data_IF_132400811295
#
_entry.id   IF_132400811295
#
_cell.length_a   1.000
_cell.length_b   1.000
_cell.length_c   1.000
_cell.angle_alpha   90.00
_cell.angle_beta   90.00
_cell.angle_gamma   90.00
#
_symmetry.space_group_name_H-M   'P 1'
#
loop_
_entity.id
_entity.type
_entity.pdbx_description
1 polymer ?
#
# COMPACT_ATOMS: atom_id res chain seq x y z
N UNK A 1 22.69 -21.09 -3.86
CA UNK A 1 21.12 -20.85 -5.09
C UNK A 1 20.69 -19.13 -4.16
N UNK A 2 21.02 -18.13 -4.51
CA UNK A 2 19.57 -17.23 -3.84
C UNK A 2 18.44 -16.75 -4.04
N UNK A 3 17.70 -17.07 -3.45
CA UNK A 3 16.08 -17.68 -3.41
C UNK A 3 15.72 -16.09 -3.37
N UNK A 4 15.57 -15.46 -4.57
CA UNK A 4 15.16 -14.28 -4.78
C UNK A 4 13.74 -14.09 -4.49
N UNK A 5 13.83 -12.91 -3.02
CA UNK A 5 12.75 -12.40 -2.86
C UNK A 5 11.05 -12.29 -3.64
N UNK A 6 10.24 -12.68 -3.14
CA UNK A 6 9.09 -12.62 -4.07
C UNK A 6 8.48 -11.05 -4.19
N UNK A 7 8.38 -10.83 -5.50
CA UNK A 7 8.21 -8.86 -5.29
C UNK A 7 7.14 -8.66 -4.85
N UNK A 8 6.88 -7.31 -4.35
CA UNK A 8 5.84 -7.10 -4.08
C UNK A 8 4.60 -6.17 -4.54
N UNK A 9 5.50 -6.20 -6.07
CA UNK A 9 3.82 -5.87 -7.23
C UNK A 9 3.96 -7.15 -8.03
N UNK A 10 2.46 -7.23 -8.72
CA UNK A 10 2.61 -8.06 -9.57
C UNK A 10 2.46 -7.31 -11.03
N UNK A 11 3.27 -8.15 -11.25
CA UNK A 11 4.22 -7.85 -13.10
C UNK A 11 2.84 -8.17 -14.24
N UNK A 12 3.07 -6.70 -15.20
CA UNK A 12 2.02 -6.97 -16.27
C UNK A 12 1.71 -8.06 -16.79
N UNK A 13 3.03 -8.71 -17.14
CA UNK A 13 3.38 -10.00 -17.75
C UNK A 13 2.80 -11.49 -17.02
N UNK A 14 2.28 -11.18 -16.22
CA UNK A 14 1.21 -11.85 -15.46
C UNK A 14 0.07 -11.92 -15.78
N UNK A 15 -0.60 -11.04 -16.31
CA UNK A 15 -2.13 -11.21 -16.67
C UNK A 15 -2.62 -12.27 -17.38
N UNK A 16 -3.80 -12.51 -17.24
CA UNK A 16 -4.35 -13.76 -17.85
C UNK A 16 -3.40 -15.36 -18.13
N UNK A 17 -2.17 -15.33 -17.44
CA UNK A 17 -1.77 -16.33 -16.94
C UNK A 17 -2.00 -17.27 -15.91
N UNK A 18 -3.17 -16.78 -15.06
CA UNK A 18 -3.66 -17.18 -14.11
C UNK A 18 -5.16 -18.37 -14.56
N UNK A 19 -5.87 -18.81 -14.21
CA UNK A 19 -7.37 -19.09 -14.57
C UNK A 19 -8.20 -18.88 -13.68
N UNK A 20 -9.55 -18.28 -13.94
CA UNK A 20 -10.81 -17.75 -13.36
C UNK A 20 -10.91 -16.82 -13.24
N UNK A 21 -11.28 -15.97 -11.77
CA UNK A 21 -11.30 -15.19 -11.45
C UNK A 21 -9.88 -14.06 -10.99
N UNK A 22 -8.80 -15.00 -10.66
CA UNK A 22 -7.69 -14.68 -10.64
C UNK A 22 -6.68 -14.13 -11.61
N UNK A 23 -7.73 -14.00 -13.41
CA UNK A 23 -6.88 -13.75 -14.68
C UNK A 23 -7.00 -12.19 -14.34
N UNK A 24 -7.73 -11.99 -13.93
CA UNK A 24 -7.99 -9.79 -14.55
C UNK A 24 -7.61 -9.21 -12.55
N UNK A 25 -6.59 -8.71 -12.95
CA UNK A 25 -5.95 -7.63 -11.47
C UNK A 25 -6.24 -6.38 -11.17
N UNK A 26 -6.84 -5.89 -10.96
CA UNK A 26 -7.16 -4.12 -10.98
C UNK A 26 -6.95 -3.68 -9.65
N UNK A 27 -7.08 -2.18 -10.00
CA UNK A 27 -6.87 -1.02 -8.70
C UNK A 27 -8.02 -1.02 -7.73
N UNK A 28 -8.38 -1.73 -6.95
CA UNK A 28 -9.63 -1.47 -6.12
C UNK A 28 -10.03 -0.11 -6.56
N UNK A 29 -9.33 0.93 -6.30
CA UNK A 29 -9.25 2.22 -5.82
C UNK A 29 -9.94 2.85 -6.93
N UNK A 30 -9.07 2.53 -8.55
CA UNK A 30 -9.60 3.27 -9.53
C UNK A 30 -9.94 2.56 -10.85
N UNK A 31 -9.78 1.36 -10.69
CA UNK A 31 -10.15 0.24 -11.14
C UNK A 31 -9.75 -0.30 -12.46
N UNK A 32 -8.31 0.39 -12.95
CA UNK A 32 -7.62 0.37 -13.10
C UNK A 32 -6.25 -1.32 -13.80
N UNK A 33 -6.08 -1.85 -14.68
CA UNK A 33 -5.75 -3.44 -14.47
C UNK A 33 -4.26 -3.36 -14.38
N UNK A 34 -3.73 -4.48 -14.64
CA UNK A 34 -2.26 -4.59 -14.12
C UNK A 34 -1.91 -4.57 -15.84
N UNK A 35 -2.33 -4.65 -16.79
CA UNK A 35 -1.69 -4.18 -17.86
C UNK A 35 -1.31 -3.10 -17.94
N UNK A 36 -1.76 -1.81 -17.73
CA UNK A 36 -1.74 -0.21 -17.30
C UNK A 36 -0.37 -0.02 -16.40
N UNK A 37 -0.71 -0.83 -15.47
CA UNK A 37 0.22 -0.10 -14.04
C UNK A 37 0.44 -1.74 -13.29
N UNK A 38 1.86 -1.78 -12.75
CA UNK A 38 2.02 -2.67 -11.60
C UNK A 38 0.79 -2.18 -10.57
N UNK A 39 0.23 -3.49 -9.86
CA UNK A 39 -0.44 -3.91 -8.68
C UNK A 39 -0.01 -4.29 -7.59
N UNK A 40 -0.18 -3.57 -6.48
CA UNK A 40 0.36 -3.78 -4.94
C UNK A 40 -0.15 -5.23 -4.29
N UNK A 41 0.43 -6.21 -4.37
CA UNK A 41 0.05 -7.65 -4.06
C UNK A 41 -1.31 -7.31 -2.60
N UNK A 42 -0.68 -6.59 -1.31
CA UNK A 42 -1.18 -6.68 -0.23
C UNK A 42 -2.68 -6.19 -0.52
N UNK A 43 -2.32 -4.48 -1.42
CA UNK A 43 -3.62 -3.65 -1.37
C UNK A 43 -4.76 -3.90 -2.34
N UNK A 44 -4.52 -5.20 -3.63
CA UNK A 44 -4.76 -4.26 -4.81
C UNK A 44 -5.20 -3.16 -5.24
N UNK A 45 -3.79 -2.12 -4.99
CA UNK A 45 -3.55 -1.12 -5.80
C UNK A 45 -2.82 -1.01 -6.68
N UNK A 46 -2.99 0.12 -7.42
CA UNK A 46 -1.55 0.36 -8.94
C UNK A 46 -0.73 1.35 -8.30
N UNK A 47 0.07 1.14 -8.90
CA UNK A 47 1.44 1.90 -8.86
C UNK A 47 1.17 3.76 -8.21
N UNK A 48 0.59 4.06 -9.08
CA UNK A 48 -0.58 5.82 -9.64
C UNK A 48 -1.43 5.59 -7.69
N UNK A 49 -2.17 4.70 -7.87
CA UNK A 49 -2.93 5.32 -6.74
C UNK A 49 -1.84 4.63 -5.20
N UNK A 50 -1.08 3.86 -5.35
CA UNK A 50 -0.44 4.21 -3.69
C UNK A 50 0.68 5.33 -3.74
N UNK A 51 1.33 5.79 -4.81
CA UNK A 51 2.02 7.08 -4.75
C UNK A 51 1.53 8.21 -4.64
N UNK A 52 -0.16 8.45 -5.17
CA UNK A 52 -1.19 9.32 -3.87
C UNK A 52 -1.46 9.67 -2.77
N UNK A 53 -2.05 8.01 -2.70
CA UNK A 53 -1.74 8.03 -1.03
C UNK A 53 -0.61 8.36 -0.32
N UNK A 54 0.10 7.97 -0.63
CA UNK A 54 1.52 8.22 0.43
C UNK A 54 1.51 9.62 0.33
N UNK A 55 1.46 10.31 -0.66
CA UNK A 55 1.66 12.52 -0.72
C UNK A 55 0.53 12.72 -0.02
N UNK A 56 -0.31 12.02 -0.43
CA UNK A 56 -1.77 12.75 0.80
C UNK A 56 -1.74 12.51 2.30
N UNK A 57 -1.33 12.04 2.48
CA UNK A 57 -1.00 11.54 3.95
C UNK A 57 -2.07 11.33 5.16
N UNK A 58 -3.11 10.76 4.60
CA UNK A 58 -4.96 10.84 4.76
C UNK A 58 -5.19 10.61 5.99
N UNK A 59 -3.96 9.42 7.12
CA UNK A 59 -4.43 8.30 7.96
C UNK A 59 -5.49 7.25 7.96
N UNK A 60 -6.18 7.77 6.54
CA UNK A 60 -6.90 6.32 6.42
C UNK A 60 -6.46 5.62 5.90
N UNK A 61 -5.73 5.78 4.63
CA UNK A 61 -4.99 4.73 3.59
C UNK A 61 -3.39 4.66 3.98
N UNK A 62 -2.84 5.51 4.29
CA UNK A 62 -1.20 6.37 4.67
C UNK A 62 -1.20 6.73 5.47
N UNK A 63 -0.42 6.97 6.60
CA UNK A 63 0.18 7.11 7.32
C UNK A 63 0.46 8.83 7.28
N UNK A 64 -0.15 9.36 8.56
CA UNK A 64 -0.33 10.84 8.48
C UNK A 64 1.20 11.44 8.54
N UNK A 65 2.24 10.35 9.18
CA UNK A 65 3.44 10.94 9.16
C UNK A 65 4.66 10.95 8.40
N UNK A 66 4.49 9.41 7.89
CA UNK A 66 5.38 9.11 6.84
C UNK A 66 4.97 8.46 5.21
N UNK A 67 3.42 8.76 5.40
CA UNK A 67 2.85 8.29 4.12
C UNK A 67 2.62 6.35 3.43
N UNK A 68 3.27 5.53 4.78
CA UNK A 68 3.05 4.09 4.88
C UNK A 68 1.51 3.89 5.07
N UNK A 69 1.48 2.40 3.68
CA UNK A 69 0.45 1.86 3.32
C UNK A 69 0.05 0.56 4.45
N UNK A 70 -0.48 0.84 5.64
CA UNK A 70 -0.53 -0.11 6.55
C UNK A 70 -2.33 0.26 7.26
N UNK A 71 -3.13 0.72 6.39
CA UNK A 71 -4.41 0.57 6.97
C UNK A 71 -5.01 0.45 8.44
N UNK A 72 -4.67 -1.61 8.45
CA UNK A 72 -4.76 -2.07 9.54
C UNK A 72 -4.24 -1.32 10.71
N UNK A 73 -3.05 -1.02 10.67
CA UNK A 73 -2.29 -0.41 11.49
C UNK A 73 -2.80 1.02 12.08
N UNK A 74 -3.36 1.79 10.61
CA UNK A 74 -3.68 3.12 10.58
C UNK A 74 -5.25 3.16 11.65
N UNK A 75 -6.07 2.29 11.35
CA UNK A 75 -7.36 2.30 11.99
C UNK A 75 -7.15 2.21 13.69
N UNK A 76 -6.27 1.30 13.91
CA UNK A 76 -5.60 0.78 15.58
C UNK A 76 -5.59 1.88 16.34
N UNK A 77 -4.67 2.99 15.12
CA UNK A 77 -3.24 3.92 15.91
C UNK A 77 -3.22 5.59 14.93
N UNK A 78 -5.05 6.01 15.36
CA UNK A 78 -5.28 7.23 15.01
C UNK A 78 -4.85 7.69 14.02
N UNK A 79 -4.52 6.60 12.86
CA UNK A 79 -4.30 7.39 11.01
C UNK A 79 -2.36 7.39 11.46
N UNK A 80 -2.08 6.50 12.01
CA UNK A 80 -0.18 6.63 12.21
C UNK A 80 -0.09 5.36 11.81
N UNK A 81 1.41 5.06 11.36
CA UNK A 81 1.73 3.36 11.44
C UNK A 81 2.37 3.39 12.98
N UNK A 82 2.68 2.18 13.42
CA UNK A 82 3.36 1.77 14.34
C UNK A 82 5.04 2.58 14.46
N UNK A 83 5.66 2.84 13.39
CA UNK A 83 6.92 3.14 13.12
C UNK A 83 6.87 4.88 13.65
N UNK A 84 5.55 5.67 13.48
CA UNK A 84 5.66 7.11 13.10
C UNK A 84 4.79 7.27 14.86
N UNK A 85 4.70 6.46 16.10
CA UNK A 85 4.29 6.36 17.29
C UNK A 85 5.63 5.99 18.07
N UNK A 86 5.42 7.02 19.27
CA UNK A 86 6.46 6.52 20.36
C UNK A 86 5.86 5.26 21.07
N UNK A 87 6.77 4.21 20.98
CA UNK A 87 6.51 2.96 21.63
C UNK A 87 5.92 2.90 23.26
N UNK A 88 6.74 4.28 23.90
CA UNK A 88 6.66 4.39 25.39
C UNK A 88 5.05 4.70 25.21
N UNK A 89 4.41 6.06 24.93
CA UNK A 89 3.37 6.72 25.11
C UNK A 89 2.14 6.68 23.96
N UNK A 90 2.80 5.75 23.20
CA UNK A 90 1.64 5.89 21.68
C UNK A 90 1.21 6.93 21.20
N UNK A 91 2.09 8.36 20.92
CA UNK A 91 1.46 9.51 20.91
C UNK A 91 2.74 9.52 19.36
N UNK A 92 2.20 10.12 18.34
CA UNK A 92 3.51 10.49 17.10
C UNK A 92 4.23 11.54 17.75
N UNK A 93 5.23 12.05 16.89
CA UNK A 93 6.40 12.91 16.85
C UNK A 93 6.10 14.42 17.20
N UNK A 94 5.72 15.02 17.83
CA UNK A 94 5.60 16.88 17.46
C UNK A 94 5.94 17.39 16.31
N UNK A 95 4.88 17.33 15.39
CA UNK A 95 4.68 18.32 14.44
C UNK A 95 6.10 19.60 14.72
N UNK A 96 6.97 19.23 14.33
CA UNK A 96 8.16 20.31 14.13
C UNK A 96 7.52 21.83 13.59
N UNK A 97 7.05 22.68 14.18
CA UNK A 97 6.25 23.65 13.38
C UNK A 97 7.35 24.80 13.07
#
# INVERSE_FOLDING_TARGET
MVKKKPSKWFSPDKEGRSRGRLSKRFCQRCGTTIQHAPILKSLNLCSFCVEELRKARDGVWSCKGCGALVPDQLRANNGYCSACLCPACGRPAPAEV
#
